data_IF_878223357060
#
_entry.id   IF_878223357060
#
_cell.length_a   1.000
_cell.length_b   1.000
_cell.length_c   1.000
_cell.angle_alpha   90.00
_cell.angle_beta   90.00
_cell.angle_gamma   90.00
#
_symmetry.space_group_name_H-M   'P 1'
#
loop_
_entity.id
_entity.type
_entity.pdbx_description
1 polymer ?
#
# COMPACT_ATOMS: atom_id res chain seq x y z
N UNK A 1 -11.75 -11.36 -24.41
CA UNK A 1 -12.46 -9.78 -23.60
C UNK A 1 -13.48 -9.84 -22.73
N UNK A 2 -13.72 -9.25 -22.00
CA UNK A 2 -14.19 -8.92 -20.33
C UNK A 2 -15.37 -8.20 -20.18
N UNK A 3 -16.45 -8.46 -20.14
CA UNK A 3 -17.77 -7.55 -20.35
C UNK A 3 -17.94 -7.38 -18.91
N UNK A 4 -18.30 -5.80 -18.09
CA UNK A 4 -18.71 -5.45 -16.44
C UNK A 4 -20.08 -5.15 -16.66
N UNK A 5 -20.72 -6.42 -16.55
CA UNK A 5 -22.38 -6.13 -15.84
C UNK A 5 -22.66 -5.98 -14.40
N UNK A 6 -24.10 -5.33 -14.40
CA UNK A 6 -24.95 -4.86 -12.84
C UNK A 6 -25.28 -6.44 -12.45
N UNK A 7 -25.13 -6.78 -11.55
CA UNK A 7 -26.48 -8.05 -10.60
C UNK A 7 -27.48 -6.95 -10.47
N UNK A 8 -28.83 -7.35 -11.11
CA UNK A 8 -29.78 -6.98 -10.64
C UNK A 8 -31.24 -7.39 -10.60
N UNK A 9 -31.41 -7.92 -9.10
CA UNK A 9 -32.54 -9.45 -9.44
C UNK A 9 -32.32 -10.54 -9.15
N UNK A 10 -30.62 -10.73 -9.44
CA UNK A 10 -30.48 -12.29 -9.70
C UNK A 10 -29.56 -12.22 -10.65
N UNK A 11 -29.98 -11.77 -11.83
CA UNK A 11 -29.29 -11.28 -13.37
C UNK A 11 -28.36 -10.50 -13.10
N UNK A 12 -27.28 -10.66 -14.22
CA UNK A 12 -26.27 -9.92 -15.02
C UNK A 12 -26.84 -9.60 -15.92
N UNK A 13 -27.05 -7.86 -15.56
CA UNK A 13 -27.25 -6.80 -16.97
C UNK A 13 -25.90 -6.12 -17.70
N UNK A 14 -25.81 -6.80 -18.90
CA UNK A 14 -24.41 -6.31 -19.42
C UNK A 14 -25.05 -4.81 -20.15
N UNK A 15 -23.91 -3.88 -20.32
CA UNK A 15 -24.11 -2.70 -21.02
C UNK A 15 -25.00 -3.19 -22.48
N UNK A 16 -25.52 -1.72 -23.13
CA UNK A 16 -26.05 -2.18 -24.32
C UNK A 16 -25.52 -2.37 -25.79
N UNK A 17 -23.80 -1.91 -25.69
CA UNK A 17 -23.52 -1.98 -26.11
C UNK A 17 -22.47 -3.29 -26.69
N UNK A 18 -22.63 -4.27 -25.61
CA UNK A 18 -22.50 -5.58 -25.09
C UNK A 18 -22.99 -6.81 -26.14
N UNK A 19 -23.49 -7.41 -26.94
CA UNK A 19 -23.78 -8.06 -28.03
C UNK A 19 -22.81 -9.62 -27.76
N UNK A 20 -23.66 -10.47 -26.62
CA UNK A 20 -23.09 -12.05 -27.56
C UNK A 20 -24.33 -12.82 -27.94
N UNK A 21 -23.80 -13.45 -28.88
CA UNK A 21 -25.41 -14.86 -29.60
C UNK A 21 -25.92 -15.27 -28.26
N UNK A 22 -26.95 -15.67 -28.97
CA UNK A 22 -28.02 -16.60 -28.06
C UNK A 22 -27.69 -17.75 -27.61
N UNK A 23 -27.27 -18.38 -26.39
CA UNK A 23 -26.89 -19.60 -26.13
C UNK A 23 -25.78 -19.88 -25.93
N UNK A 24 -24.96 -18.82 -25.96
CA UNK A 24 -23.52 -18.67 -25.08
C UNK A 24 -23.42 -18.21 -23.81
N UNK A 25 -22.77 -19.94 -23.61
CA UNK A 25 -22.29 -20.66 -22.18
C UNK A 25 -21.15 -18.75 -21.18
N UNK A 26 -21.08 -18.57 -20.60
CA UNK A 26 -20.31 -17.55 -20.14
C UNK A 26 -19.86 -17.86 -18.50
N UNK A 27 -18.45 -17.80 -18.23
CA UNK A 27 -18.12 -17.65 -16.59
C UNK A 27 -18.50 -16.13 -16.37
N UNK A 28 -19.48 -15.99 -14.83
CA UNK A 28 -19.50 -15.24 -14.17
C UNK A 28 -18.09 -14.69 -13.30
N UNK A 29 -17.23 -14.18 -13.17
CA UNK A 29 -16.16 -13.78 -12.02
C UNK A 29 -16.79 -12.93 -11.48
N UNK A 30 -16.61 -12.86 -10.20
CA UNK A 30 -17.17 -11.63 -9.47
C UNK A 30 -16.51 -10.84 -9.11
N UNK A 31 -16.63 -9.61 -9.78
CA UNK A 31 -15.86 -8.26 -9.74
C UNK A 31 -15.68 -7.16 -8.68
N UNK A 32 -15.26 -8.03 -7.29
CA UNK A 32 -14.30 -6.84 -6.41
C UNK A 32 -13.83 -6.01 -7.12
N UNK A 33 -13.98 -5.09 -7.39
CA UNK A 33 -13.21 -4.09 -7.71
C UNK A 33 -11.72 -4.04 -6.36
N UNK A 34 -10.53 -3.29 -7.21
CA UNK A 34 -9.16 -3.51 -6.30
C UNK A 34 -9.79 -2.48 -5.20
N UNK A 35 -9.90 -2.72 -4.10
CA UNK A 35 -10.33 -1.90 -3.43
C UNK A 35 -9.46 -1.05 -2.97
N UNK A 36 -9.42 0.54 -3.23
CA UNK A 36 -8.49 1.41 -3.59
C UNK A 36 -7.44 1.33 -2.19
N UNK A 37 -6.12 1.26 -2.90
CA UNK A 37 -5.08 0.74 -2.21
C UNK A 37 -4.85 2.96 -1.72
N UNK A 38 -5.30 3.94 -2.19
CA UNK A 38 -5.92 4.67 -0.54
C UNK A 38 -6.24 3.71 0.51
N UNK A 39 -5.01 3.34 1.19
CA UNK A 39 -5.40 2.95 2.28
C UNK A 39 -5.48 4.20 3.31
N UNK A 40 -6.77 3.78 4.14
CA UNK A 40 -6.97 5.37 4.68
C UNK A 40 -6.31 6.14 5.40
N UNK A 41 -5.78 7.16 5.49
CA UNK A 41 -4.45 7.73 5.76
C UNK A 41 -4.97 8.01 7.61
N UNK A 42 -5.89 7.99 7.53
CA UNK A 42 -6.61 7.54 9.46
C UNK A 42 -6.24 6.20 10.07
N UNK A 43 -6.06 5.35 9.31
CA UNK A 43 -5.47 3.84 9.62
C UNK A 43 -4.39 3.41 9.62
N UNK A 44 -3.65 4.14 9.01
CA UNK A 44 -1.97 4.33 8.91
C UNK A 44 -1.31 5.03 10.08
N UNK A 45 -0.36 3.83 11.09
CA UNK A 45 0.31 4.39 11.81
C UNK A 45 1.29 5.17 11.42
N UNK A 46 1.66 6.66 12.41
CA UNK A 46 2.66 7.56 11.23
C UNK A 46 4.12 6.77 11.58
N UNK A 47 4.68 7.38 10.89
CA UNK A 47 6.05 7.03 11.16
C UNK A 47 6.83 7.47 12.45
N UNK A 48 5.94 8.21 13.33
CA UNK A 48 6.13 8.56 14.76
C UNK A 48 5.51 7.45 15.74
N UNK A 49 4.25 6.75 15.14
CA UNK A 49 4.22 5.59 16.25
C UNK A 49 4.64 4.60 15.62
N UNK A 50 5.07 4.33 14.55
CA UNK A 50 5.72 2.80 14.03
C UNK A 50 6.92 2.45 14.54
N UNK A 51 7.55 3.64 15.23
CA UNK A 51 8.92 4.05 15.52
C UNK A 51 8.82 4.37 17.57
N UNK A 52 7.87 4.53 17.96
CA UNK A 52 8.26 4.65 19.05
C UNK A 52 9.01 4.24 20.00
N UNK A 53 9.07 3.38 19.93
CA UNK A 53 9.47 2.53 21.15
C UNK A 53 11.03 2.38 20.39
N UNK A 54 11.53 3.10 19.67
CA UNK A 54 13.04 3.09 19.29
C UNK A 54 13.47 4.78 19.33
N UNK A 55 12.34 5.95 19.23
CA UNK A 55 12.70 6.75 19.93
C UNK A 55 13.07 7.39 20.92
N UNK A 56 14.13 7.70 21.15
CA UNK A 56 15.03 8.45 22.43
C UNK A 56 15.67 7.37 23.22
N UNK A 57 15.01 5.67 23.05
CA UNK A 57 16.37 4.46 23.37
C UNK A 57 17.61 5.25 23.91
N UNK A 58 18.62 5.16 23.24
CA UNK A 58 19.97 5.34 23.46
C UNK A 58 20.24 7.23 23.79
N UNK A 59 20.62 7.01 24.96
CA UNK A 59 20.88 8.04 25.78
C UNK A 59 22.24 8.24 25.76
N UNK A 60 22.71 9.54 25.61
CA UNK A 60 24.06 10.31 25.93
C UNK A 60 24.78 10.30 24.79
N UNK A 61 24.37 10.16 23.63
CA UNK A 61 24.78 9.98 22.57
C UNK A 61 25.96 11.59 22.12
N UNK A 62 26.46 11.35 21.21
CA UNK A 62 26.89 12.68 20.20
C UNK A 62 25.53 13.20 19.53
N UNK A 63 25.89 14.40 19.64
CA UNK A 63 24.80 15.08 18.53
C UNK A 63 25.29 14.52 17.22
N UNK A 64 26.31 14.55 16.59
CA UNK A 64 26.54 13.98 14.90
C UNK A 64 26.41 12.68 14.81
N UNK A 65 26.06 11.93 15.79
CA UNK A 65 25.91 10.34 15.49
C UNK A 65 25.08 9.70 14.36
N UNK A 66 24.31 10.39 14.41
CA UNK A 66 23.71 9.87 12.61
C UNK A 66 24.23 10.08 11.45
N UNK A 67 25.29 11.11 11.29
CA UNK A 67 25.67 12.07 10.55
C UNK A 67 27.50 10.88 10.37
N UNK A 68 27.72 10.84 11.48
CA UNK A 68 29.15 9.97 11.70
C UNK A 68 29.07 8.67 12.27
N UNK A 69 28.03 7.84 11.87
CA UNK A 69 27.69 6.34 12.74
C UNK A 69 28.94 5.60 12.35
N UNK A 70 30.00 5.95 11.34
CA UNK A 70 31.15 4.88 10.94
C UNK A 70 32.19 4.98 11.89
N UNK A 71 32.31 6.84 11.85
CA UNK A 71 32.93 7.13 13.35
C UNK A 71 32.84 6.43 14.44
N UNK A 72 31.79 6.21 15.21
CA UNK A 72 31.37 6.02 16.40
C UNK A 72 31.62 4.38 15.94
N UNK A 73 31.49 3.58 15.33
CA UNK A 73 30.92 2.48 15.61
C UNK A 73 32.46 1.82 15.08
N UNK A 74 33.49 2.19 14.04
CA UNK A 74 34.43 1.49 13.52
C UNK A 74 35.52 2.38 13.23
N UNK A 75 35.38 3.55 14.18
CA UNK A 75 37.13 4.74 14.47
C UNK A 75 36.93 5.39 12.93
N UNK A 76 36.16 5.44 12.09
CA UNK A 76 36.54 5.67 10.74
C UNK A 76 36.48 7.48 10.56
N UNK A 77 37.78 7.73 10.42
CA UNK A 77 37.69 9.45 10.20
C UNK A 77 36.09 10.53 9.74
N UNK A 78 35.52 11.04 10.66
CA UNK A 78 34.77 11.82 10.54
C UNK A 78 34.20 12.33 9.25
N UNK A 79 33.06 12.49 8.39
CA UNK A 79 32.67 13.14 7.27
C UNK A 79 32.91 14.99 7.84
N UNK A 80 32.84 15.10 6.69
CA UNK A 80 32.80 16.92 6.88
C UNK A 80 32.06 17.15 5.84
N UNK A 81 31.16 18.05 5.82
CA UNK A 81 30.45 19.19 5.03
C UNK A 81 31.07 20.27 4.07
#
# INVERSE_FOLDING_TARGET
MTYRGKVVGGKVLLPPDVHLPDGAEVDVIPFSPPVPTGHNDHERPTLAERFKDFIGVCKGLPADLAENHDHYLYGTPKRKR
#
